data_IF_010221328006
#
_entry.id   IF_010221328006
#
_cell.length_a   1.000
_cell.length_b   1.000
_cell.length_c   1.000
_cell.angle_alpha   90.00
_cell.angle_beta   90.00
_cell.angle_gamma   90.00
#
_symmetry.space_group_name_H-M   'P 1'
#
loop_
_entity.id
_entity.type
_entity.pdbx_description
1 polymer ?
#
# COMPACT_ATOMS: atom_id res chain seq x y z
N UNK A 1 23.16 -6.22 -0.77
CA UNK A 1 22.29 -7.20 -0.85
C UNK A 1 20.65 -6.98 -0.95
N UNK A 2 20.12 -5.87 -0.40
CA UNK A 2 19.31 -5.42 -0.31
C UNK A 2 18.52 -4.20 -1.39
N UNK A 3 19.02 -4.10 -1.98
CA UNK A 3 18.88 -2.60 -2.61
C UNK A 3 18.94 -3.29 -4.42
N UNK A 4 18.98 -4.60 -4.42
CA UNK A 4 19.32 -5.15 -5.95
C UNK A 4 16.86 -5.57 -6.09
N UNK A 5 16.62 -6.32 -4.74
CA UNK A 5 15.22 -6.34 -4.65
C UNK A 5 14.66 -5.34 -4.44
N UNK A 6 14.75 -4.56 -4.02
CA UNK A 6 13.85 -3.04 -4.18
C UNK A 6 13.92 -2.46 -5.36
N UNK A 7 14.67 -2.78 -6.36
CA UNK A 7 14.99 -2.38 -7.81
C UNK A 7 14.06 -2.76 -8.57
N UNK A 8 14.31 -4.00 -8.59
CA UNK A 8 13.27 -5.11 -9.15
C UNK A 8 11.59 -4.84 -8.78
N UNK A 9 11.18 -4.84 -7.75
CA UNK A 9 9.86 -4.95 -7.15
C UNK A 9 9.28 -3.42 -7.74
N UNK A 10 10.29 -2.31 -8.09
CA UNK A 10 10.18 -1.09 -8.60
C UNK A 10 9.39 -1.03 -10.15
N UNK A 11 10.02 -1.60 -10.94
CA UNK A 11 9.92 -1.71 -12.06
C UNK A 11 8.95 -3.12 -12.57
N UNK A 12 9.06 -3.82 -11.81
CA UNK A 12 7.76 -4.77 -12.79
C UNK A 12 6.69 -4.78 -12.13
N UNK A 13 6.38 -4.25 -10.55
CA UNK A 13 4.93 -3.48 -10.12
C UNK A 13 4.68 -2.25 -11.06
N UNK A 14 3.29 -2.15 -11.34
CA UNK A 14 2.73 -1.04 -12.35
C UNK A 14 2.33 0.42 -10.67
N UNK A 15 1.48 -0.22 -9.74
CA UNK A 15 1.71 0.40 -8.45
C UNK A 15 1.70 -0.73 -7.17
N UNK A 16 1.99 -0.14 -5.96
CA UNK A 16 1.52 -1.07 -4.58
C UNK A 16 1.30 0.18 -3.70
N UNK A 17 0.40 -0.49 -3.00
CA UNK A 17 -0.01 0.36 -2.03
C UNK A 17 0.29 0.02 -0.70
N UNK A 18 -0.21 0.36 0.45
CA UNK A 18 0.20 -0.15 1.68
C UNK A 18 -1.32 -0.10 2.34
N UNK A 19 -1.66 -1.62 3.19
CA UNK A 19 -3.07 -1.79 3.84
C UNK A 19 -3.52 -0.34 4.73
N UNK A 20 -2.91 0.24 5.19
CA UNK A 20 -3.64 1.27 6.29
C UNK A 20 -4.06 2.44 5.24
N UNK A 21 -3.75 2.28 4.10
CA UNK A 21 -4.48 3.63 2.82
C UNK A 21 -4.94 2.63 1.61
N UNK A 22 -5.53 1.58 2.38
CA UNK A 22 -6.58 0.99 1.28
C UNK A 22 -7.38 1.65 0.18
N UNK A 23 -8.09 2.50 1.13
CA UNK A 23 -9.20 3.43 -0.34
C UNK A 23 -8.75 4.12 -0.89
N UNK A 24 -7.15 4.88 -0.89
CA UNK A 24 -6.29 5.51 -0.83
C UNK A 24 -6.10 4.47 -2.72
N UNK A 25 -5.46 3.66 -2.48
CA UNK A 25 -5.08 2.72 -2.99
C UNK A 25 -5.64 2.31 -4.16
N UNK A 26 -7.36 2.16 -4.11
CA UNK A 26 -8.43 1.51 -4.76
C UNK A 26 -8.76 2.98 -5.70
N UNK A 27 -9.44 4.13 -5.19
CA UNK A 27 -9.45 5.37 -5.64
C UNK A 27 -7.97 5.56 -6.83
N UNK A 28 -6.85 5.23 -6.75
CA UNK A 28 -5.93 5.12 -7.60
C UNK A 28 -6.10 3.99 -9.02
N UNK A 29 -6.56 2.96 -8.34
CA UNK A 29 -6.77 2.01 -9.42
C UNK A 29 -7.95 2.58 -10.43
N UNK A 30 -8.94 2.46 -9.71
CA UNK A 30 -10.30 3.28 -10.34
C UNK A 30 -9.72 4.10 -11.44
N UNK A 31 -8.66 5.14 -10.83
CA UNK A 31 -8.28 6.39 -12.11
C UNK A 31 -7.54 5.48 -13.14
N UNK A 32 -6.44 5.02 -12.69
CA UNK A 32 -5.37 4.35 -13.42
C UNK A 32 -5.62 3.33 -14.79
N UNK A 33 -6.49 2.35 -13.98
CA UNK A 33 -7.28 1.45 -14.86
C UNK A 33 -8.77 1.04 -14.67
N UNK A 34 -9.32 2.03 -15.61
CA UNK A 34 -10.62 2.39 -15.44
C UNK A 34 -11.47 1.15 -16.14
N UNK A 35 -11.17 0.59 -17.11
CA UNK A 35 -11.57 -0.74 -17.72
C UNK A 35 -12.01 -1.61 -17.00
N UNK A 36 -10.98 -1.83 -16.00
CA UNK A 36 -11.07 -2.87 -14.47
C UNK A 36 -11.68 -2.13 -12.93
N UNK A 37 -11.58 -1.35 -13.13
CA UNK A 37 -11.50 -0.59 -11.72
C UNK A 37 -12.92 0.56 -11.71
N UNK A 38 -13.73 0.55 -12.60
CA UNK A 38 -14.46 1.89 -12.79
C UNK A 38 -15.66 1.44 -11.79
N UNK A 39 -15.85 2.20 -10.69
CA UNK A 39 -16.62 2.70 -9.93
C UNK A 39 -15.91 1.54 -8.65
N UNK A 40 -15.05 1.11 -8.46
CA UNK A 40 -14.30 0.36 -7.52
C UNK A 40 -14.34 0.83 -5.88
N UNK A 41 -14.21 2.52 -6.05
CA UNK A 41 -14.22 3.66 -5.09
C UNK A 41 -15.09 3.42 -4.56
N UNK A 42 -16.19 3.49 -5.70
CA UNK A 42 -17.85 3.73 -4.80
C UNK A 42 -18.50 2.72 -4.48
N UNK A 43 -18.18 1.60 -4.82
CA UNK A 43 -18.80 0.20 -4.52
C UNK A 43 -17.80 -0.21 -3.21
N UNK A 44 -16.77 0.27 -2.97
CA UNK A 44 -15.78 0.15 -1.44
C UNK A 44 -16.38 1.02 -0.71
N UNK A 45 -16.97 2.24 -1.01
CA UNK A 45 -17.23 3.25 0.47
C UNK A 45 -19.02 2.57 0.70
N UNK A 46 -19.60 2.20 -0.36
CA UNK A 46 -21.41 1.44 -0.17
C UNK A 46 -20.91 0.07 0.67
N UNK A 47 -20.06 -0.22 0.87
CA UNK A 47 -19.89 -2.03 1.49
C UNK A 47 -20.17 -1.54 3.13
N UNK A 48 -20.74 -2.30 4.11
CA UNK A 48 -20.35 -2.66 5.50
C UNK A 48 -19.42 -2.71 5.83
N UNK A 49 -18.68 -2.30 6.86
CA UNK A 49 -17.45 -2.15 7.53
C UNK A 49 -17.05 -3.89 7.80
N UNK A 50 -18.23 -4.87 7.82
CA UNK A 50 -17.93 -6.32 8.04
C UNK A 50 -17.49 -6.72 6.74
N UNK A 51 -17.90 -6.04 5.85
CA UNK A 51 -17.34 -6.78 4.19
C UNK A 51 -16.50 -6.05 3.75
N UNK A 52 -15.91 -4.79 4.31
CA UNK A 52 -15.03 -4.12 3.69
C UNK A 52 -13.67 -4.93 4.29
N UNK A 53 -13.36 -5.31 6.02
CA UNK A 53 -12.33 -6.22 6.26
C UNK A 53 -13.11 -7.58 6.37
N UNK A 54 -13.10 -8.28 5.24
CA UNK A 54 -13.25 -9.16 5.35
C UNK A 54 -12.59 -10.46 5.95
N UNK A 55 -11.71 -10.45 5.92
CA UNK A 55 -10.49 -11.18 6.64
C UNK A 55 -9.82 -11.20 8.31
N UNK A 56 -10.36 -10.21 9.30
CA UNK A 56 -10.09 -9.69 10.65
C UNK A 56 -9.69 -11.31 11.25
N UNK A 57 -8.22 -10.84 12.22
CA UNK A 57 -7.87 -11.98 12.93
C UNK A 57 -8.97 -11.41 14.47
N UNK A 58 -9.97 -12.64 14.33
CA UNK A 58 -10.75 -12.59 15.69
C UNK A 58 -10.19 -11.85 17.14
N UNK A 59 -8.79 -12.78 17.52
CA UNK A 59 -8.02 -12.69 18.51
C UNK A 59 -6.52 -12.24 18.16
N UNK A 60 -6.16 -11.08 18.52
CA UNK A 60 -5.23 -10.44 18.39
C UNK A 60 -4.52 -9.78 19.80
N UNK A 61 -3.21 -10.74 20.19
CA UNK A 61 -2.49 -10.34 21.34
C UNK A 61 -1.71 -9.40 21.28
N UNK A 62 -1.42 -8.29 21.25
CA UNK A 62 -0.51 -7.29 21.21
C UNK A 62 0.87 -7.93 21.95
N UNK A 63 2.48 -7.65 21.01
CA UNK A 63 3.46 -8.00 21.56
C UNK A 63 3.64 -7.17 22.53
N UNK A 64 4.51 -7.60 23.30
CA UNK A 64 5.18 -6.83 24.48
C UNK A 64 6.29 -6.00 24.04
N UNK A 65 6.67 -5.07 24.82
CA UNK A 65 7.59 -3.77 24.31
C UNK A 65 9.04 -4.90 24.12
N UNK A 66 9.51 -5.71 25.20
CA UNK A 66 10.44 -6.65 24.84
C UNK A 66 10.46 -7.05 23.99
N UNK A 67 9.23 -8.43 23.18
CA UNK A 67 9.32 -9.01 22.11
C UNK A 67 9.46 -8.52 20.51
N UNK A 68 8.82 -6.80 20.99
CA UNK A 68 9.43 -6.15 19.73
C UNK A 68 10.43 -6.13 19.69
N UNK A 69 11.66 -5.22 20.55
CA UNK A 69 12.91 -4.34 20.71
C UNK A 69 13.38 -5.73 20.53
N UNK A 70 13.36 -7.01 20.45
CA UNK A 70 13.88 -8.42 20.37
C UNK A 70 13.90 -8.31 18.51
N UNK A 71 12.95 -8.43 17.85
CA UNK A 71 12.40 -8.81 16.70
C UNK A 71 13.14 -8.00 16.18
N UNK A 72 13.46 -5.91 16.57
CA UNK A 72 13.62 -4.86 15.87
C UNK A 72 15.54 -5.22 15.83
N UNK A 73 15.67 -6.10 16.90
CA UNK A 73 17.24 -6.03 16.70
C UNK A 73 17.79 -7.24 15.80
N UNK A 74 16.78 -7.80 14.71
CA UNK A 74 17.10 -9.19 13.96
C UNK A 74 17.27 -8.65 12.65
N UNK A 75 18.36 -8.50 12.01
CA UNK A 75 18.96 -8.17 10.65
C UNK A 75 18.04 -8.49 9.81
N UNK A 76 17.18 -9.79 9.61
CA UNK A 76 16.07 -9.84 8.91
C UNK A 76 14.59 -9.08 8.81
N UNK A 77 14.45 -8.22 9.98
CA UNK A 77 13.20 -7.23 10.22
C UNK A 77 13.87 -6.00 10.46
N UNK A 78 15.09 -5.58 9.87
CA UNK A 78 15.62 -4.29 9.78
C UNK A 78 15.83 -3.94 8.34
N UNK A 79 16.59 -5.29 7.07
CA UNK A 79 15.99 -5.24 5.98
C UNK A 79 15.10 -5.00 5.03
N UNK A 80 13.93 -6.00 6.10
CA UNK A 80 12.58 -5.93 5.33
C UNK A 80 12.01 -4.40 5.63
N UNK A 81 12.33 -3.63 6.63
CA UNK A 81 12.18 -2.30 7.46
C UNK A 81 12.66 -1.56 6.55
N UNK A 82 14.13 -1.67 6.00
CA UNK A 82 14.06 -0.44 5.44
C UNK A 82 13.68 -0.28 3.55
N UNK A 83 13.48 -1.78 3.17
CA UNK A 83 12.38 -2.23 2.12
C UNK A 83 11.10 -1.79 2.06
N UNK A 84 10.57 -1.91 3.09
CA UNK A 84 9.36 -1.65 3.16
C UNK A 84 9.07 0.38 3.47
N UNK A 85 10.43 0.71 4.18
CA UNK A 85 9.89 2.48 3.92
C UNK A 85 10.56 2.75 2.21
N UNK A 86 11.33 2.48 2.12
CA UNK A 86 11.74 2.83 0.78
C UNK A 86 10.61 2.53 -0.32
N UNK A 87 9.54 1.56 -0.47
CA UNK A 87 8.89 1.33 -1.22
C UNK A 87 7.72 2.25 -1.33
N UNK A 88 7.49 2.58 0.44
CA UNK A 88 6.82 3.49 0.94
C UNK A 88 6.48 5.02 0.49
N UNK A 89 7.71 5.13 0.54
CA UNK A 89 8.28 6.50 0.17
C UNK A 89 8.19 6.77 -1.52
N UNK A 90 8.85 5.85 -2.34
CA UNK A 90 8.54 5.54 -3.73
C UNK A 90 6.94 5.83 -4.31
N UNK A 91 6.10 5.11 -3.58
CA UNK A 91 4.58 5.04 -4.06
C UNK A 91 4.12 6.47 -3.48
N UNK A 92 4.35 6.79 -2.35
CA UNK A 92 3.75 8.14 -2.01
C UNK A 92 3.78 9.51 -3.14
N UNK A 93 5.50 9.07 -3.84
CA UNK A 93 5.70 9.99 -4.55
C UNK A 93 5.13 10.42 -6.08
N UNK A 94 4.85 8.92 -6.01
CA UNK A 94 3.99 8.44 -7.49
C UNK A 94 2.54 8.56 -7.57
N UNK A 95 1.79 8.38 -6.18
CA UNK A 95 0.48 9.07 -5.78
C UNK A 95 0.43 10.37 -6.29
N UNK A 96 1.10 11.41 -5.32
CA UNK A 96 1.31 12.72 -5.61
C UNK A 96 0.87 12.97 -7.04
N UNK A 97 1.99 12.28 -7.90
CA UNK A 97 2.16 13.00 -9.18
C UNK A 97 0.77 12.43 -9.92
N UNK A 98 0.36 11.02 -9.84
CA UNK A 98 -0.93 10.73 -10.75
C UNK A 98 -2.24 11.61 -10.44
N UNK A 99 -2.02 12.19 -8.69
CA UNK A 99 -3.35 12.65 -8.56
C UNK A 99 -2.88 14.23 -8.94
N UNK A 100 -1.78 14.75 -8.94
CA UNK A 100 -1.35 16.28 -8.66
C UNK A 100 -1.57 16.28 -10.68
N UNK A 101 -1.06 15.43 -11.00
CA UNK A 101 -1.02 15.07 -12.67
C UNK A 101 -2.79 14.95 -13.07
N UNK A 102 -3.06 16.21 -13.10
CA UNK A 102 -4.48 16.61 -13.99
C UNK A 102 -5.15 18.11 -13.11
N UNK A 103 -4.61 19.41 -13.77
CA UNK A 103 -5.46 19.65 -14.10
C UNK A 103 -4.51 20.11 -15.82
N UNK A 104 -5.27 19.78 -16.68
CA UNK A 104 -5.21 19.76 -17.94
C UNK A 104 -5.05 18.60 -18.51
N UNK A 105 -6.46 18.80 -19.35
CA UNK A 105 -6.49 17.97 -20.64
C UNK A 105 -7.39 16.48 -20.29
N UNK A 106 -8.88 16.79 -21.34
CA UNK A 106 -9.19 16.73 -22.36
C UNK A 106 -10.80 17.48 -22.24
N UNK A 107 -10.80 18.07 -23.42
CA UNK A 107 -12.70 18.20 -24.08
C UNK A 107 -13.68 17.16 -23.98
#
# INVERSE_FOLDING_TARGET
>A
MADLHDKRKVDEYLIAGVSEQIRDFIALLDRLLPRFYNGALMHFDSLDESLAHLRNTKRKHPPSDHTVSTIRRNEAYQLERESFTSLRRRSSKRFSIVLMGRVCHVM
#
